data_IF_586279206218
#
_entry.id   IF_586279206218
#
_cell.length_a   1.000
_cell.length_b   1.000
_cell.length_c   1.000
_cell.angle_alpha   90.00
_cell.angle_beta   90.00
_cell.angle_gamma   90.00
#
_symmetry.space_group_name_H-M   'P 1'
#
loop_
_entity.id
_entity.type
_entity.pdbx_description
1 polymer ?
#
# COMPACT_ATOMS: atom_id res chain seq x y z
N UNK A 1 61.10 -28.17 -10.54
CA UNK A 1 60.91 -26.88 -11.11
C UNK A 1 59.95 -26.71 -10.73
N UNK A 2 59.42 -26.01 -9.67
CA UNK A 2 57.50 -26.01 -8.69
C UNK A 2 56.95 -24.92 -9.75
N UNK A 3 56.14 -25.44 -10.67
CA UNK A 3 55.12 -24.24 -11.02
C UNK A 3 53.68 -24.20 -9.85
N UNK A 4 53.80 -23.02 -9.47
CA UNK A 4 53.05 -22.41 -8.27
C UNK A 4 51.82 -22.06 -9.28
N UNK A 5 50.72 -22.47 -8.96
CA UNK A 5 49.59 -21.97 -10.11
C UNK A 5 48.52 -21.59 -8.66
N UNK A 6 48.51 -20.22 -8.68
CA UNK A 6 47.86 -19.76 -7.27
C UNK A 6 45.89 -20.03 -7.71
N UNK A 7 45.56 -20.49 -6.86
CA UNK A 7 43.99 -20.72 -6.84
C UNK A 7 43.96 -19.48 -6.38
N UNK A 8 42.75 -18.28 -6.59
CA UNK A 8 41.99 -17.62 -5.81
C UNK A 8 40.87 -17.68 -6.13
N UNK A 9 40.35 -18.30 -4.83
CA UNK A 9 38.97 -18.42 -4.38
C UNK A 9 38.21 -16.97 -4.55
N UNK A 10 37.33 -16.97 -5.85
CA UNK A 10 36.18 -15.86 -5.77
C UNK A 10 35.25 -16.39 -4.79
N UNK A 11 34.67 -15.66 -3.88
CA UNK A 11 33.66 -15.81 -2.44
C UNK A 11 32.85 -15.01 -3.25
N UNK A 12 31.67 -16.11 -3.71
CA UNK A 12 30.60 -15.52 -4.14
C UNK A 12 29.70 -14.39 -3.15
N UNK A 13 29.67 -13.46 -3.04
CA UNK A 13 29.11 -12.73 -2.20
C UNK A 13 27.95 -12.80 -2.85
N UNK A 14 26.54 -13.38 -2.24
CA UNK A 14 25.00 -13.80 -2.45
C UNK A 14 24.58 -12.17 -2.11
N UNK A 15 24.86 -11.06 -2.86
CA UNK A 15 24.29 -10.16 -2.95
C UNK A 15 22.30 -10.37 -2.51
N UNK A 16 21.93 -10.69 -1.07
CA UNK A 16 20.50 -10.60 -0.80
C UNK A 16 20.57 -9.48 -0.93
N UNK A 17 19.96 -8.65 -1.95
CA UNK A 17 19.25 -7.79 -2.01
C UNK A 17 18.05 -7.66 -1.03
N UNK A 18 18.81 -6.63 -0.01
CA UNK A 18 17.59 -5.86 1.17
C UNK A 18 17.07 -4.91 0.24
N UNK A 19 15.82 -5.38 0.25
CA UNK A 19 14.85 -4.26 -0.44
C UNK A 19 14.75 -3.86 0.33
N UNK A 20 15.12 -2.51 0.91
CA UNK A 20 14.89 -1.68 1.87
C UNK A 20 13.55 -1.27 1.86
N UNK A 21 12.97 -1.82 2.23
CA UNK A 21 11.33 -1.07 2.63
C UNK A 21 11.03 0.00 2.35
N UNK A 22 10.59 0.40 1.28
CA UNK A 22 10.75 2.00 0.82
C UNK A 22 9.78 2.16 1.69
N UNK A 23 9.73 3.63 2.89
CA UNK A 23 8.55 4.05 3.39
C UNK A 23 7.11 4.25 1.91
N UNK A 24 5.81 3.75 2.66
CA UNK A 24 4.85 3.98 2.10
C UNK A 24 4.30 5.27 2.81
N UNK A 25 4.45 6.40 1.90
CA UNK A 25 4.51 8.03 2.47
C UNK A 25 3.37 9.24 1.69
N UNK A 26 2.89 8.75 0.00
CA UNK A 26 2.38 9.19 -0.36
C UNK A 26 1.78 8.22 -1.10
N UNK A 27 0.16 8.73 -1.81
CA UNK A 27 -0.45 8.21 -2.52
C UNK A 27 -1.38 8.89 -3.67
N UNK A 28 -2.72 8.16 -4.11
CA UNK A 28 -3.72 8.75 -5.06
C UNK A 28 -5.01 7.99 -4.42
N UNK A 29 -5.88 9.19 -5.09
CA UNK A 29 -7.21 9.11 -4.77
C UNK A 29 -7.64 7.96 -6.27
N UNK A 30 -9.11 7.34 -6.07
CA UNK A 30 -9.16 6.53 -7.06
C UNK A 30 -10.63 6.86 -6.84
N UNK A 31 -11.24 7.08 -7.45
CA UNK A 31 -13.03 7.13 -7.78
C UNK A 31 -13.27 6.23 -8.92
N UNK A 32 -14.58 5.73 -8.73
CA UNK A 32 -15.00 4.78 -9.52
C UNK A 32 -15.94 5.32 -10.83
N UNK A 33 -15.94 5.20 -11.78
CA UNK A 33 -17.03 5.68 -12.90
C UNK A 33 -18.40 5.33 -12.86
N UNK A 34 -18.71 4.18 -12.28
CA UNK A 34 -20.06 3.77 -12.01
C UNK A 34 -19.68 3.16 -10.63
N UNK A 35 -21.63 2.67 -9.58
CA UNK A 35 -21.50 2.48 -8.83
C UNK A 35 -21.15 0.72 -8.60
N UNK A 36 -20.80 -0.03 -9.95
CA UNK A 36 -21.01 -1.33 -10.06
C UNK A 36 -19.54 -1.53 -10.12
N UNK A 37 -18.46 -0.84 -10.06
CA UNK A 37 -17.30 -0.72 -10.83
C UNK A 37 -16.48 -1.10 -9.70
N UNK A 38 -16.89 -1.64 -8.55
CA UNK A 38 -16.36 -1.51 -6.80
C UNK A 38 -16.18 -0.25 -6.08
N UNK A 39 -14.98 -0.02 -5.11
CA UNK A 39 -15.33 0.74 -4.51
C UNK A 39 -15.45 2.33 -5.09
N UNK A 40 -16.22 3.21 -3.60
CA UNK A 40 -16.69 4.47 -4.16
C UNK A 40 -15.42 5.19 -4.48
N UNK A 41 -14.54 5.20 -3.31
CA UNK A 41 -13.17 5.47 -2.88
C UNK A 41 -12.51 4.82 -2.46
N UNK A 42 -10.57 4.89 -3.74
CA UNK A 42 -10.21 3.99 -2.99
C UNK A 42 -9.11 4.70 -2.87
N UNK A 43 -7.72 4.32 -1.77
CA UNK A 43 -6.46 5.15 -1.40
C UNK A 43 -5.44 4.45 -1.84
N UNK A 44 -4.71 4.78 -2.46
CA UNK A 44 -3.24 3.85 -2.89
C UNK A 44 -2.04 4.40 -2.75
N UNK A 45 -1.92 3.73 -1.23
CA UNK A 45 -0.63 4.58 -0.58
C UNK A 45 0.48 3.83 -1.22
N UNK A 46 1.46 4.83 -1.77
CA UNK A 46 2.39 4.13 -1.98
C UNK A 46 4.01 4.83 -1.74
N UNK A 47 4.90 4.18 -2.25
CA UNK A 47 6.57 5.01 -1.89
C UNK A 47 6.46 6.52 -2.97
N UNK A 48 7.05 7.05 -2.74
CA UNK A 48 8.17 8.05 -3.19
C UNK A 48 8.51 7.97 -4.57
N UNK A 49 8.53 6.62 -5.34
CA UNK A 49 8.60 6.30 -6.87
C UNK A 49 7.28 5.70 -7.64
N UNK A 50 6.45 5.78 -6.44
CA UNK A 50 4.96 6.00 -6.85
C UNK A 50 4.61 4.54 -7.92
N UNK A 51 5.20 3.40 -7.71
CA UNK A 51 5.84 1.87 -7.83
C UNK A 51 5.21 1.02 -7.11
N UNK A 52 5.61 0.43 -5.90
CA UNK A 52 5.44 -0.91 -5.34
C UNK A 52 6.40 -1.19 -4.14
N UNK A 53 6.39 -1.47 -3.07
CA UNK A 53 4.89 -2.14 -2.23
C UNK A 53 3.93 -0.97 -2.72
N UNK A 54 2.04 -1.20 -2.41
CA UNK A 54 1.29 -0.38 -2.32
C UNK A 54 0.62 -0.97 -1.26
N UNK A 55 -0.30 -0.06 -0.28
CA UNK A 55 -1.89 -0.47 0.65
C UNK A 55 -2.86 0.12 0.04
N UNK A 56 -3.63 -0.59 -0.72
CA UNK A 56 -5.12 -0.36 -1.23
C UNK A 56 -5.86 -0.48 -0.16
N UNK A 57 -6.60 1.19 0.15
CA UNK A 57 -7.87 1.37 1.15
C UNK A 57 -8.79 1.13 0.31
N UNK A 58 -9.47 0.43 0.46
CA UNK A 58 -10.81 0.75 -0.37
C UNK A 58 -12.34 0.82 0.70
N UNK A 59 -13.21 1.91 -0.10
CA UNK A 59 -14.60 2.34 0.75
C UNK A 59 -15.84 1.97 -0.21
N UNK A 60 -16.62 1.69 0.21
CA UNK A 60 -17.95 1.17 -0.99
C UNK A 60 -18.98 2.06 -0.44
N UNK A 61 -18.36 3.22 0.78
CA UNK A 61 -19.34 4.47 0.47
C UNK A 61 -19.13 5.54 0.06
N UNK A 62 -19.86 6.40 -0.14
CA UNK A 62 -19.35 7.48 -0.90
C UNK A 62 -18.66 8.52 -0.28
N UNK A 63 -17.90 9.67 -1.04
CA UNK A 63 -16.63 9.97 -0.56
C UNK A 63 -17.51 11.38 0.79
N UNK A 64 -18.81 11.68 0.53
CA UNK A 64 -19.65 12.43 0.87
C UNK A 64 -20.08 11.88 2.50
N UNK A 65 -20.02 10.54 2.68
CA UNK A 65 -20.58 9.95 3.58
C UNK A 65 -19.28 9.21 4.36
N UNK A 66 -17.88 9.52 4.19
CA UNK A 66 -16.53 9.16 5.04
C UNK A 66 -16.29 9.59 6.08
N UNK A 67 -16.31 9.15 7.33
CA UNK A 67 -16.17 9.14 8.29
C UNK A 67 -14.23 9.43 8.41
N UNK A 68 -13.49 10.42 9.11
CA UNK A 68 -12.28 10.14 9.79
C UNK A 68 -12.46 9.37 11.20
N UNK A 69 -11.22 8.56 11.53
CA UNK A 69 -11.40 7.64 12.48
C UNK A 69 -10.39 6.17 12.41
N UNK A 70 -10.49 5.97 13.19
CA UNK A 70 -10.07 4.20 13.39
C UNK A 70 -10.81 3.30 12.02
N UNK A 71 -9.78 2.51 11.67
CA UNK A 71 -10.86 1.47 11.24
C UNK A 71 -10.46 0.38 11.47
N UNK A 72 -10.66 -0.81 12.19
CA UNK A 72 -10.15 -2.06 12.56
C UNK A 72 -10.23 -2.97 11.69
N UNK A 73 -8.92 -3.66 11.20
CA UNK A 73 -8.92 -4.73 10.27
C UNK A 73 -9.35 -6.13 11.09
N UNK A 74 -10.16 -7.29 10.03
CA UNK A 74 -10.71 -6.97 8.61
C UNK A 74 -11.98 -6.12 8.97
N UNK A 75 -11.75 -5.19 7.81
CA UNK A 75 -13.25 -4.37 7.52
C UNK A 75 -14.89 -5.11 7.35
N UNK A 76 -15.76 -5.11 7.61
CA UNK A 76 -17.02 -5.75 7.26
C UNK A 76 -17.04 -4.94 5.93
N UNK A 77 -17.38 -6.38 5.12
CA UNK A 77 -17.13 -6.36 4.09
C UNK A 77 -18.23 -5.16 3.16
N UNK A 78 -19.30 -5.10 3.34
CA UNK A 78 -19.95 -3.23 3.32
C UNK A 78 -19.68 -1.85 3.31
N UNK A 79 -18.44 -2.50 4.69
CA UNK A 79 -17.62 -0.94 4.65
C UNK A 79 -16.52 -0.82 3.78
N UNK A 80 -15.71 -1.83 2.78
CA UNK A 80 -14.46 -1.54 2.34
C UNK A 80 -14.12 -2.70 2.78
N UNK A 81 -12.59 -2.53 1.83
CA UNK A 81 -11.20 -3.62 2.40
C UNK A 81 -10.47 -2.67 1.71
N UNK A 82 -9.20 -3.25 2.44
CA UNK A 82 -7.80 -3.33 2.66
C UNK A 82 -7.05 -4.31 2.34
N UNK A 83 -6.22 -3.84 0.86
CA UNK A 83 -5.30 -5.12 0.36
C UNK A 83 -3.67 -4.20 0.15
N UNK A 84 -2.48 -5.46 0.71
CA UNK A 84 -1.04 -5.23 0.09
C UNK A 84 -0.62 -5.76 -1.41
N UNK A 85 -0.29 -4.65 -1.89
CA UNK A 85 0.51 -5.28 -3.35
C UNK A 85 1.59 -5.27 -3.40
N UNK A 86 2.37 -6.29 -4.14
CA UNK A 86 3.54 -6.13 -4.56
C UNK A 86 3.88 -5.75 -5.71
N UNK A 87 5.04 -5.67 -5.79
CA UNK A 87 6.16 -5.65 -7.38
C UNK A 87 5.80 -6.55 -8.01
N UNK A 88 5.42 -7.91 -7.97
CA UNK A 88 5.21 -8.85 -8.79
C UNK A 88 3.52 -9.21 -8.78
N UNK A 89 2.58 -8.20 -8.73
CA UNK A 89 1.89 -8.02 -8.85
C UNK A 89 0.44 -9.04 -8.08
N UNK A 90 1.26 -9.44 -6.95
CA UNK A 90 0.45 -10.41 -6.12
C UNK A 90 -0.42 -9.03 -4.86
N UNK A 91 -1.50 -9.17 -4.93
CA UNK A 91 -2.22 -8.44 -3.90
C UNK A 91 -3.08 -9.44 -2.58
N UNK A 92 -2.76 -9.53 -1.47
CA UNK A 92 -3.31 -9.81 -0.49
C UNK A 92 -4.54 -8.95 -0.05
N UNK A 93 -5.25 -9.70 0.49
CA UNK A 93 -6.08 -8.96 1.75
C UNK A 93 -5.21 -8.77 3.04
N UNK A 94 -5.61 -7.95 4.30
CA UNK A 94 -5.04 -7.18 4.90
C UNK A 94 -6.05 -7.07 6.13
N UNK A 95 -6.14 -8.42 6.77
CA UNK A 95 -7.00 -8.66 7.82
C UNK A 95 -6.53 -8.59 9.06
N UNK A 96 -5.88 -7.80 9.70
CA UNK A 96 -5.52 -7.43 11.21
C UNK A 96 -4.50 -6.36 10.83
N UNK A 97 -4.82 -5.36 12.28
CA UNK A 97 -4.83 -3.89 12.39
C UNK A 97 -5.44 -3.09 12.28
N UNK A 98 -4.60 -2.08 12.15
CA UNK A 98 -5.85 -0.73 11.95
C UNK A 98 -5.15 0.49 10.78
N UNK A 99 -5.95 0.63 9.96
CA UNK A 99 -6.24 1.75 9.24
C UNK A 99 -6.51 3.40 10.00
N UNK A 100 -6.04 4.74 10.18
CA UNK A 100 -6.70 5.77 10.64
C UNK A 100 -7.00 6.82 9.79
N UNK A 101 -7.87 7.06 9.39
CA UNK A 101 -8.20 8.04 8.00
C UNK A 101 -8.14 9.33 9.20
N UNK A 102 -6.88 10.15 9.03
CA UNK A 102 -6.81 11.05 9.89
C UNK A 102 -7.70 12.29 9.81
N UNK A 103 -7.61 12.68 8.53
CA UNK A 103 -7.82 13.51 7.06
C UNK A 103 -8.22 12.86 6.49
N UNK A 104 -9.59 13.91 5.94
CA UNK A 104 -10.72 13.60 4.84
C UNK A 104 -11.46 14.48 4.05
N UNK A 105 -10.66 15.13 2.84
CA UNK A 105 -11.58 15.97 2.49
C UNK A 105 -11.44 15.89 0.46
N UNK A 106 -12.91 15.20 0.71
CA UNK A 106 -13.11 14.45 -0.79
C UNK A 106 -12.25 15.12 -1.60
N UNK A 107 -11.28 14.58 -2.67
CA UNK A 107 -10.79 14.65 -3.55
C UNK A 107 -10.06 16.08 -3.75
N UNK A 108 -9.36 16.57 -2.59
CA UNK A 108 -8.62 17.64 -1.87
C UNK A 108 -7.21 17.05 -1.19
N UNK A 109 -7.93 16.57 0.04
CA UNK A 109 -6.64 16.15 1.05
C UNK A 109 -7.12 14.53 1.52
N UNK A 110 -6.17 13.77 1.72
CA UNK A 110 -6.08 12.87 2.88
C UNK A 110 -4.86 12.64 3.31
N UNK A 111 -5.15 12.36 5.03
CA UNK A 111 -4.19 11.83 5.56
C UNK A 111 -4.52 10.75 6.46
N UNK A 112 -4.09 9.99 6.07
CA UNK A 112 -3.97 8.27 6.18
C UNK A 112 -2.42 7.65 7.30
N UNK A 113 -2.82 7.30 8.16
CA UNK A 113 -2.25 6.42 8.84
C UNK A 113 -2.45 5.00 9.02
N UNK A 114 -1.44 4.23 8.85
CA UNK A 114 -1.57 2.40 9.13
C UNK A 114 -0.66 1.95 9.93
N UNK A 115 -0.73 0.77 10.69
CA UNK A 115 -0.35 -0.39 11.18
C UNK A 115 -1.12 -1.23 11.45
N UNK A 116 -0.39 -2.02 10.30
CA UNK A 116 -0.67 -3.64 10.05
C UNK A 116 0.07 -4.69 9.98
N UNK A 117 -0.75 -5.87 10.07
CA UNK A 117 -0.13 -6.92 9.95
C UNK A 117 -0.28 -7.99 8.91
N UNK A 118 0.20 -8.34 8.18
CA UNK A 118 -0.12 -9.49 7.19
C UNK A 118 0.02 -10.88 7.53
N UNK A 119 -0.38 -11.64 6.67
CA UNK A 119 -0.75 -13.09 7.01
C UNK A 119 0.18 -14.14 7.42
N UNK A 120 1.15 -13.19 6.70
CA UNK A 120 2.71 -14.50 6.62
C UNK A 120 3.49 -13.44 8.16
N UNK A 121 3.21 -13.20 8.48
CA UNK A 121 3.58 -11.55 10.51
C UNK A 121 4.54 -10.51 9.77
N UNK A 122 4.28 -10.26 8.23
CA UNK A 122 4.97 -9.40 8.26
C UNK A 122 4.09 -8.01 9.46
N UNK A 123 5.24 -6.80 9.82
CA UNK A 123 4.16 -5.93 10.03
C UNK A 123 4.35 -4.71 9.11
N UNK A 124 3.26 -3.38 9.12
CA UNK A 124 3.98 -2.44 7.84
C UNK A 124 3.33 -1.40 8.77
N UNK A 125 3.73 -0.09 8.82
CA UNK A 125 3.64 1.23 9.78
C UNK A 125 4.00 2.37 8.81
N UNK A 126 3.55 3.47 8.83
CA UNK A 126 3.42 4.53 8.21
C UNK A 126 2.64 5.44 7.97
N UNK A 127 2.55 6.59 7.84
CA UNK A 127 1.53 7.39 7.34
C UNK A 127 1.82 8.41 5.96
N UNK A 128 0.62 8.54 5.31
CA UNK A 128 0.76 8.99 3.97
C UNK A 128 0.18 10.20 3.60
N UNK A 129 0.58 10.99 3.11
CA UNK A 129 -0.49 12.25 2.77
C UNK A 129 -1.02 12.28 1.48
N UNK A 130 -2.06 12.58 0.71
CA UNK A 130 -2.62 12.40 -0.33
C UNK A 130 -3.22 13.81 -1.18
N UNK A 131 -2.95 14.47 -1.80
CA UNK A 131 -3.39 15.50 -2.37
C UNK A 131 -4.03 15.38 -4.10
N UNK A 132 -5.10 16.67 -3.78
CA UNK A 132 -6.22 16.33 -5.11
C UNK A 132 -5.72 16.25 -6.41
N UNK A 133 -3.98 16.51 -6.49
CA UNK A 133 -3.36 16.79 -7.78
C UNK A 133 -3.20 14.73 -8.28
N UNK A 134 -3.39 13.70 -7.46
CA UNK A 134 -3.29 12.25 -7.16
C UNK A 134 -4.51 11.87 -7.78
N UNK A 135 -5.12 12.39 -7.99
CA UNK A 135 -6.87 12.13 -7.99
C UNK A 135 -6.39 11.17 -9.74
N UNK A 136 -7.20 9.86 -8.97
CA UNK A 136 -7.27 9.07 -10.78
C UNK A 136 -9.27 8.93 -10.69
N UNK A 137 -9.29 7.77 -12.22
CA UNK A 137 -10.47 7.41 -12.11
C UNK A 137 -10.52 6.25 -12.22
N UNK A 138 -11.23 5.04 -12.03
CA UNK A 138 -10.89 3.62 -12.48
C UNK A 138 -12.73 3.60 -12.99
N UNK A 139 -12.58 2.89 -14.25
CA UNK A 139 -13.81 1.92 -15.08
C UNK A 139 -13.40 0.56 -14.98
N UNK A 140 -14.29 -0.97 -14.60
CA UNK A 140 -14.23 -1.99 -14.41
C UNK A 140 -14.97 -2.33 -13.97
#
# INVERSE_FOLDING_TARGET
MKTCISFISILLLASAAAQADQPIDHGTFARSCAPWDGSAVRFELTPADGQYPQIGFSLWTSASNIATGSYDLPLDSKKGNVNYCTAQGKCVLVNKGTVELIEFTAWTTARISYDVTLDDGTALKGEATLTGKDERTFCG
#
